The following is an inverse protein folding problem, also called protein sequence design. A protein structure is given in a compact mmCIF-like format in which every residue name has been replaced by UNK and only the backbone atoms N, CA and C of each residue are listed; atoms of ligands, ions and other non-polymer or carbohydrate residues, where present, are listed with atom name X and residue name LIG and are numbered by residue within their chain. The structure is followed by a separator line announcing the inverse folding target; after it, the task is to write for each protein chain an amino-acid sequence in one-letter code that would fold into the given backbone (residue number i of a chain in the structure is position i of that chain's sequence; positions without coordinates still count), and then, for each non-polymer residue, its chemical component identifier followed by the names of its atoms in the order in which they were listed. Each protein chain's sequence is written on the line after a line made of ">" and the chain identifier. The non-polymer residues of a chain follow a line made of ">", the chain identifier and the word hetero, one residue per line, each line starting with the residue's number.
data_IF_156457482616
#
_entry.id   IF_156457482616
#
_cell.length_a   1.000
_cell.length_b   1.000
_cell.length_c   1.000
_cell.angle_alpha   90.00
_cell.angle_beta   90.00
_cell.angle_gamma   90.00
#
_symmetry.space_group_name_H-M   'P 1'
#
loop_
_entity.id
_entity.type
_entity.pdbx_description
1 polymer ?
#
# COMPACT_ATOMS: atom_id res chain seq x y z
N UNK A 1 4.96 29.46 -19.42
CA UNK A 1 4.58 29.72 -17.82
C UNK A 1 5.35 28.01 -17.32
N UNK A 2 6.02 28.36 -16.38
CA UNK A 2 6.39 26.54 -15.52
C UNK A 2 5.35 26.78 -14.83
N UNK A 3 4.82 25.79 -15.29
CA UNK A 3 3.78 24.96 -14.18
C UNK A 3 4.59 24.60 -13.10
N UNK A 4 3.98 24.74 -11.96
CA UNK A 4 4.43 24.11 -10.84
C UNK A 4 4.22 22.77 -10.90
N UNK A 5 5.43 21.77 -11.10
CA UNK A 5 4.89 20.36 -11.32
C UNK A 5 4.30 19.75 -10.01
N UNK A 6 4.31 18.74 -10.54
CA UNK A 6 3.81 17.30 -9.00
C UNK A 6 4.27 17.59 -8.22
N UNK A 7 5.85 17.95 -7.95
CA UNK A 7 6.34 17.87 -6.72
C UNK A 7 6.24 18.58 -5.78
N UNK A 8 5.57 19.62 -6.16
CA UNK A 8 4.95 20.35 -4.87
C UNK A 8 3.78 20.58 -4.47
N UNK A 9 2.99 19.59 -5.27
CA UNK A 9 1.51 19.20 -4.46
C UNK A 9 1.49 18.35 -3.37
N UNK A 10 1.20 18.88 -2.06
CA UNK A 10 0.54 17.86 -1.05
C UNK A 10 -0.16 16.59 -1.57
N UNK A 11 -1.00 16.59 -2.58
CA UNK A 11 -1.88 15.58 -2.85
C UNK A 11 -1.12 14.76 -3.41
N UNK A 12 -0.08 15.21 -4.78
CA UNK A 12 1.01 14.25 -4.95
C UNK A 12 1.83 13.40 -4.09
N UNK A 13 2.22 14.03 -2.91
CA UNK A 13 3.02 13.15 -1.65
C UNK A 13 2.52 12.56 -1.09
N UNK A 14 1.04 12.51 -0.97
CA UNK A 14 0.45 11.77 -0.50
C UNK A 14 0.02 10.22 -1.08
N UNK A 15 -0.34 10.57 -2.60
CA UNK A 15 -0.34 9.45 -3.50
C UNK A 15 1.24 8.71 -3.40
N UNK A 16 2.43 9.19 -3.11
CA UNK A 16 3.97 8.87 -3.28
C UNK A 16 3.93 7.97 -2.27
N UNK A 17 3.55 8.29 -1.57
CA UNK A 17 3.99 7.89 -0.17
C UNK A 17 2.79 6.55 0.76
N UNK A 18 1.67 6.81 -0.22
CA UNK A 18 0.87 5.74 -0.23
C UNK A 18 0.99 4.59 -0.85
N UNK A 19 1.71 4.82 -2.55
CA UNK A 19 2.28 3.82 -3.13
C UNK A 19 3.82 3.36 -2.48
N UNK A 20 4.76 4.11 -1.62
CA UNK A 20 5.28 3.80 -1.14
C UNK A 20 5.43 2.66 -0.48
N UNK A 21 4.48 3.25 1.03
CA UNK A 21 4.21 2.29 1.97
C UNK A 21 3.76 0.97 2.00
N UNK A 22 2.74 0.79 0.59
CA UNK A 22 1.95 -0.71 0.38
C UNK A 22 2.94 -1.57 -0.15
N UNK A 23 3.73 -0.42 -1.07
CA UNK A 23 4.77 -1.33 -2.17
C UNK A 23 6.08 -2.24 -0.46
N UNK A 24 6.42 -1.22 -0.02
CA UNK A 24 7.28 -1.90 1.20
C UNK A 24 6.86 -3.48 1.54
N UNK A 25 4.86 -2.74 2.35
CA UNK A 25 4.79 -3.78 2.74
C UNK A 25 4.53 -5.22 1.95
N UNK A 26 4.29 -4.80 0.31
CA UNK A 26 4.24 -6.12 -0.35
C UNK A 26 5.87 -6.94 -0.26
N UNK A 27 6.84 -6.14 -0.76
CA UNK A 27 8.01 -6.23 -1.03
C UNK A 27 8.50 -7.13 0.24
N UNK A 28 8.81 -6.84 1.40
CA UNK A 28 8.76 -7.02 2.37
C UNK A 28 7.81 -8.56 2.67
N UNK A 29 6.57 -8.55 2.76
CA UNK A 29 5.39 -9.72 2.82
C UNK A 29 6.25 -10.89 1.28
N UNK A 30 6.69 -10.74 0.26
CA UNK A 30 6.88 -11.37 -0.71
C UNK A 30 8.36 -11.78 -0.38
N UNK A 31 9.50 -11.26 0.52
CA UNK A 31 10.75 -11.37 0.49
C UNK A 31 10.66 -12.80 1.95
N UNK A 32 9.55 -12.56 3.05
CA UNK A 32 9.68 -12.91 4.55
C UNK A 32 8.63 -13.81 4.61
N UNK A 33 7.67 -13.75 4.05
CA UNK A 33 6.15 -14.41 4.89
C UNK A 33 6.62 -16.01 4.53
N UNK A 34 6.99 -16.55 3.33
CA UNK A 34 7.74 -18.48 3.53
C UNK A 34 8.51 -18.43 4.27
N UNK A 35 9.49 -17.83 5.15
CA UNK A 35 10.49 -18.05 5.86
C UNK A 35 9.95 -17.35 7.58
N UNK A 36 8.59 -17.15 7.93
CA UNK A 36 7.77 -16.50 8.50
C UNK A 36 7.21 -17.89 9.13
N UNK A 37 6.76 -18.36 7.85
CA UNK A 37 5.82 -19.11 7.70
C UNK A 37 6.41 -21.02 8.13
N UNK A 38 7.46 -20.96 7.77
CA UNK A 38 8.39 -21.88 8.28
C UNK A 38 9.18 -22.21 9.68
N UNK A 39 9.25 -20.87 9.95
CA UNK A 39 9.75 -20.70 11.52
C UNK A 39 8.61 -20.94 12.24
N UNK A 40 7.29 -21.04 11.82
CA UNK A 40 5.73 -21.32 12.84
C UNK A 40 5.94 -23.21 12.51
N UNK A 41 6.94 -23.37 12.28
CA UNK A 41 6.77 -25.38 11.85
C UNK A 41 5.74 -25.67 10.95
N UNK A 42 5.29 -24.72 9.63
CA UNK A 42 5.15 -25.02 8.46
C UNK A 42 6.05 -25.87 7.58
N UNK A 43 5.65 -26.95 6.44
CA UNK A 43 6.65 -27.35 5.98
C UNK A 43 6.89 -26.47 4.65
N UNK A 44 8.06 -26.52 3.84
CA UNK A 44 8.73 -25.84 2.81
C UNK A 44 7.72 -25.62 1.62
N UNK A 45 6.88 -26.32 1.57
CA UNK A 45 5.58 -26.49 0.52
C UNK A 45 4.61 -26.17 0.60
N UNK A 46 3.71 -26.47 2.61
CA UNK A 46 2.78 -25.72 2.69
C UNK A 46 2.82 -24.37 2.47
N UNK A 47 4.24 -23.68 2.98
CA UNK A 47 4.35 -22.24 3.40
C UNK A 47 4.36 -21.67 1.86
N UNK A 48 4.94 -22.38 1.04
CA UNK A 48 4.79 -22.32 -0.26
C UNK A 48 3.50 -21.69 -1.06
N UNK A 49 3.06 -22.38 -0.66
CA UNK A 49 1.68 -23.04 -0.88
C UNK A 49 0.35 -21.86 -0.65
N UNK A 50 0.49 -21.44 0.92
CA UNK A 50 -0.20 -20.71 1.61
C UNK A 50 0.68 -18.77 0.83
N UNK A 51 1.85 -18.72 0.30
CA UNK A 51 2.14 -17.53 -0.27
C UNK A 51 1.19 -17.47 -1.39
N UNK A 52 1.30 -18.53 -2.11
CA UNK A 52 0.80 -18.63 -3.89
C UNK A 52 -0.70 -18.51 -3.15
N UNK A 53 -1.51 -19.22 -2.28
CA UNK A 53 -3.21 -18.55 -1.95
C UNK A 53 -2.87 -17.41 -2.00
N UNK A 54 -2.12 -16.39 -1.28
CA UNK A 54 -2.40 -15.26 -0.93
C UNK A 54 -2.03 -14.36 -1.98
N UNK A 55 -1.22 -14.46 -3.35
CA UNK A 55 -1.68 -13.51 -4.65
C UNK A 55 -2.66 -14.59 -5.31
N UNK A 56 -3.04 -15.61 -4.99
CA UNK A 56 -4.28 -15.28 -6.02
C UNK A 56 -5.74 -15.08 -5.52
N UNK A 57 -5.68 -15.14 -3.98
CA UNK A 57 -6.61 -14.07 -4.16
C UNK A 57 -7.08 -12.84 -3.66
N UNK A 58 -5.64 -12.23 -3.92
CA UNK A 58 -5.40 -10.58 -4.38
C UNK A 58 -5.67 -10.49 -5.85
N UNK A 59 -5.74 -11.47 -6.49
CA UNK A 59 -5.71 -11.09 -8.13
C UNK A 59 -7.15 -10.75 -8.63
N UNK A 60 -8.04 -11.25 -8.08
CA UNK A 60 -9.53 -10.66 -7.96
C UNK A 60 -9.72 -9.17 -7.63
N UNK A 61 -9.53 -8.75 -6.39
CA UNK A 61 -9.67 -8.17 -5.94
C UNK A 61 -8.89 -6.81 -6.68
N UNK A 62 -7.37 -6.90 -7.32
CA UNK A 62 -6.99 -6.01 -8.21
C UNK A 62 -7.93 -5.39 -9.46
N UNK A 63 -8.94 -5.97 -9.74
CA UNK A 63 -9.37 -5.74 -10.72
C UNK A 63 -10.83 -4.80 -10.35
N UNK A 64 -11.54 -5.42 -9.35
CA UNK A 64 -13.00 -5.35 -8.43
C UNK A 64 -12.54 -3.50 -8.05
N UNK A 65 -11.49 -3.17 -7.30
CA UNK A 65 -11.11 -2.01 -6.31
C UNK A 65 -11.11 -0.81 -7.58
N UNK A 66 -10.33 -0.52 -8.78
CA UNK A 66 -10.13 0.44 -9.86
C UNK A 66 -12.13 0.75 -9.99
N UNK A 67 -12.47 -0.41 -10.22
CA UNK A 67 -13.78 0.00 -10.75
C UNK A 67 -14.98 0.42 -9.82
N UNK A 68 -14.54 0.10 -8.35
CA UNK A 68 -14.92 0.84 -7.28
C UNK A 68 -15.23 1.96 -6.87
N UNK A 69 -13.37 2.39 -7.32
CA UNK A 69 -12.85 3.65 -6.70
C UNK A 69 -13.21 4.51 -7.69
N UNK A 70 -13.34 4.35 -9.11
CA UNK A 70 -13.61 5.38 -9.64
C UNK A 70 -15.74 5.65 -9.65
N UNK A 71 -16.29 4.84 -9.08
CA UNK A 71 -17.73 5.01 -8.82
C UNK A 71 -18.03 5.44 -7.18
N UNK A 72 -17.25 5.77 -6.95
CA UNK A 72 -17.54 6.27 -5.58
C UNK A 72 -16.35 7.89 -5.71
N UNK A 73 -17.18 9.11 -5.05
CA UNK A 73 -15.97 10.23 -4.70
C UNK A 73 -15.36 10.29 -3.75
N UNK A 74 -15.49 8.83 -2.78
CA UNK A 74 -15.05 9.34 -1.90
C UNK A 74 -14.06 7.55 -1.21
N UNK A 75 -12.66 7.72 -1.67
CA UNK A 75 -12.38 6.72 -1.32
C UNK A 75 -11.61 5.94 0.30
N UNK A 76 -12.09 6.98 1.08
CA UNK A 76 -11.34 6.88 2.62
C UNK A 76 -11.88 5.12 3.02
N UNK A 77 -12.90 4.56 2.54
CA UNK A 77 -13.27 3.99 2.76
C UNK A 77 -12.62 2.60 2.46
N UNK A 78 -12.12 2.25 1.32
CA UNK A 78 -11.16 1.95 0.80
C UNK A 78 -9.93 1.54 1.78
N UNK A 79 -9.16 2.92 1.97
CA UNK A 79 -7.57 2.93 2.60
C UNK A 79 -8.08 2.46 3.57
N UNK A 80 -9.15 2.36 4.45
CA UNK A 80 -9.92 1.74 5.50
C UNK A 80 -9.30 0.04 5.89
N UNK A 81 -10.24 -0.41 4.78
CA UNK A 81 -11.08 -1.59 4.65
C UNK A 81 -9.17 -2.25 4.27
N UNK A 82 -8.51 -1.91 3.63
CA UNK A 82 -7.22 -1.98 3.53
C UNK A 82 -6.23 -2.47 4.72
N UNK A 83 -6.10 -1.34 5.36
CA UNK A 83 -5.42 -1.38 6.37
C UNK A 83 -5.65 -1.89 7.57
N UNK A 84 -6.96 -2.49 7.42
CA UNK A 84 -7.89 -3.28 8.42
C UNK A 84 -7.33 -4.86 7.82
N UNK A 85 -7.73 -5.27 6.75
CA UNK A 85 -7.24 -6.30 6.14
C UNK A 85 -6.11 -6.91 6.74
N UNK A 86 -5.00 -6.00 6.19
CA UNK A 86 -3.40 -6.19 6.52
C UNK A 86 -2.94 -6.08 8.19
N UNK A 87 -3.72 -5.29 8.96
CA UNK A 87 -3.46 -6.06 10.66
C UNK A 87 -4.02 -6.68 10.59
N UNK A 88 -5.09 -7.42 10.22
CA UNK A 88 -5.47 -9.00 10.94
C UNK A 88 -5.11 -10.02 10.28
N UNK A 89 -4.66 -9.99 8.91
CA UNK A 89 -3.78 -10.76 8.38
C UNK A 89 -2.16 -10.91 9.00
N UNK A 90 -1.28 -9.66 9.67
CA UNK A 90 -0.40 -9.77 10.28
C UNK A 90 -0.94 -10.20 11.37
N UNK A 91 -2.01 -9.81 12.23
CA UNK A 91 -2.22 -10.72 13.70
C UNK A 91 -2.40 -12.04 13.44
N UNK A 92 -2.90 -12.44 12.63
CA UNK A 92 -3.57 -13.86 11.99
C UNK A 92 -2.14 -14.59 12.01
N UNK A 93 -1.14 -14.18 11.32
CA UNK A 93 0.22 -14.62 11.08
C UNK A 93 0.94 -14.45 12.26
N UNK A 94 0.75 -14.06 13.19
CA UNK A 94 1.98 -14.08 14.72
C UNK A 94 0.87 -15.41 15.12
N UNK A 95 -0.52 -15.32 15.44
CA UNK A 95 -1.11 -16.19 15.80
C UNK A 95 -0.65 -17.52 15.89
N UNK A 96 -0.58 -18.25 17.24
CA UNK A 96 0.12 -19.71 17.37
C UNK A 96 -1.10 -20.82 16.37
N UNK A 97 -2.28 -20.62 16.27
CA UNK A 97 -3.02 -21.57 15.60
C UNK A 97 -2.70 -21.45 13.93
N UNK A 98 -2.87 -22.68 13.19
CA UNK A 98 -3.05 -22.44 11.94
C UNK A 98 -4.23 -21.87 11.16
N UNK A 99 -5.08 -22.46 11.46
CA UNK A 99 -6.63 -21.84 11.16
C UNK A 99 -6.67 -20.38 10.90
N UNK A 100 -6.11 -19.47 11.77
CA UNK A 100 -5.59 -17.90 12.44
C UNK A 100 -4.57 -17.56 11.21
N UNK A 101 -3.84 -17.99 10.72
CA UNK A 101 -2.48 -18.14 10.17
C UNK A 101 -3.08 -18.42 8.81
N UNK A 102 -3.67 -18.94 8.61
CA UNK A 102 -4.17 -19.32 7.21
C UNK A 102 -5.70 -18.18 6.62
N UNK A 103 -5.99 -18.19 7.82
CA UNK A 103 -7.56 -16.56 7.56
C UNK A 103 -6.52 -15.10 7.32
N UNK A 104 -5.54 -15.63 8.05
CA UNK A 104 -4.40 -14.21 7.80
C UNK A 104 -4.05 -13.90 6.76
N UNK A 105 -3.09 -14.96 5.98
CA UNK A 105 -3.15 -14.85 4.88
C UNK A 105 -3.92 -14.62 3.80
N UNK A 106 -5.01 -14.78 3.84
CA UNK A 106 -5.97 -14.37 3.08
C UNK A 106 -6.31 -13.06 3.08
N UNK A 107 -6.61 -12.70 4.29
CA UNK A 107 -6.93 -11.06 4.53
C UNK A 107 -5.88 -10.35 4.05
N UNK A 108 -4.22 -10.78 3.64
CA UNK A 108 -2.89 -9.90 3.52
C UNK A 108 -3.11 -10.04 2.02
N UNK A 109 -3.94 -11.01 1.30
CA UNK A 109 -4.25 -11.49 -0.16
C UNK A 109 -4.57 -10.15 -0.42
N UNK A 110 -5.81 -10.32 0.16
CA UNK A 110 -6.98 -9.36 -0.08
C UNK A 110 -6.61 -7.37 -0.19
N UNK A 111 -6.43 -7.66 1.45
CA UNK A 111 -5.39 -6.36 1.65
C UNK A 111 -4.51 -5.50 0.83
N UNK A 112 -3.68 -6.61 0.02
CA UNK A 112 -2.24 -6.37 -1.10
C UNK A 112 -2.84 -5.73 -2.46
N UNK A 113 -3.90 -6.58 -2.67
CA UNK A 113 -4.81 -6.53 -4.25
C UNK A 113 -5.42 -5.21 -3.97
N UNK A 114 -5.74 -5.11 -2.94
CA UNK A 114 -6.38 -3.95 -2.94
C UNK A 114 -5.56 -2.47 -2.79
N UNK A 115 -4.55 -2.93 -1.78
CA UNK A 115 -3.83 -1.27 -2.16
C UNK A 115 -3.18 -1.09 -3.28
N UNK A 116 -2.37 -2.46 -3.98
CA UNK A 116 -1.96 -1.77 -5.50
C UNK A 116 -2.86 -1.44 -6.48
N UNK A 117 -3.62 -1.61 -6.73
CA UNK A 117 -4.93 -1.24 -7.53
C UNK A 117 -4.95 0.05 -7.21
N UNK A 118 -5.49 0.47 -5.68
CA UNK A 118 -6.04 1.49 -5.20
C UNK A 118 -4.63 2.85 -5.74
N UNK A 119 -3.86 2.47 -5.15
CA UNK A 119 -2.36 3.35 -5.52
C UNK A 119 -2.27 3.90 -7.19
N UNK A 120 -2.44 2.22 -8.14
CA UNK A 120 -2.95 3.54 -9.17
C UNK A 120 -4.33 4.02 -9.73
N UNK A 121 -5.37 3.55 -8.88
CA UNK A 121 -6.44 4.41 -9.51
C UNK A 121 -5.93 5.97 -8.83
N UNK A 122 -5.77 6.04 -7.92
CA UNK A 122 -4.73 7.20 -7.28
C UNK A 122 -4.28 8.36 -8.22
N UNK A 123 -3.90 7.92 -8.92
CA UNK A 123 -3.20 8.59 -9.81
C UNK A 123 -3.44 8.77 -10.93
N UNK A 124 -5.12 8.19 -11.62
CA UNK A 124 -5.89 8.86 -12.08
C UNK A 124 -7.15 9.35 -11.74
N UNK A 125 -6.98 9.32 -10.17
CA UNK A 125 -8.03 10.27 -9.73
C UNK A 125 -7.94 11.59 -9.50
N UNK A 126 -6.33 11.50 -9.23
CA UNK A 126 -5.98 13.01 -8.75
C UNK A 126 -5.27 14.00 -9.81
N UNK A 127 -4.71 13.63 -10.67
CA UNK A 127 -5.10 14.15 -12.10
C UNK A 127 -6.25 14.50 -12.74
N UNK A 128 -5.35 15.78 -13.89
CA UNK A 128 -6.45 16.52 -14.59
C UNK A 128 -6.07 15.95 -16.26
N UNK A 129 -4.93 15.69 -16.79
CA UNK A 129 -4.52 14.98 -17.77
C UNK A 129 -3.73 13.85 -17.71
N UNK A 130 -3.36 13.33 -18.89
CA UNK A 130 -2.39 12.42 -19.14
C UNK A 130 -1.06 12.56 -18.60
N UNK A 131 -0.71 14.22 -18.97
CA UNK A 131 1.01 14.75 -18.74
C UNK A 131 0.97 14.64 -16.85
N UNK A 132 0.55 15.14 -16.45
CA UNK A 132 -0.08 14.87 -14.59
C UNK A 132 0.15 13.74 -14.65
N UNK A 133 -0.74 13.07 -15.22
CA UNK A 133 -0.61 11.21 -14.61
C UNK A 133 0.56 10.61 -14.59
N UNK A 134 0.95 10.84 -16.37
CA UNK A 134 2.80 10.42 -16.44
C UNK A 134 3.71 10.62 -15.53
N UNK A 135 3.72 12.15 -15.09
CA UNK A 135 4.41 12.83 -13.97
C UNK A 135 4.54 12.37 -12.73
N UNK A 136 3.35 12.10 -12.02
CA UNK A 136 2.82 11.74 -10.78
C UNK A 136 2.71 10.45 -10.40
N UNK A 137 2.95 9.37 -11.79
CA UNK A 137 3.35 7.96 -11.69
C UNK A 137 4.54 8.04 -11.84
N UNK A 138 5.48 8.31 -12.35
CA UNK A 138 6.87 8.72 -12.62
C UNK A 138 7.39 9.09 -10.84
N UNK A 139 7.05 10.14 -10.18
CA UNK A 139 7.15 10.33 -9.06
C UNK A 139 6.91 9.83 -8.07
N UNK A 140 5.62 9.19 -8.29
CA UNK A 140 4.98 7.72 -7.38
C UNK A 140 5.54 7.09 -7.01
N UNK A 141 6.04 6.41 -8.23
CA UNK A 141 6.75 4.76 -8.90
C UNK A 141 8.71 5.13 -7.73
N UNK A 142 9.45 6.21 -8.52
CA UNK A 142 10.43 6.33 -8.64
C UNK A 142 10.84 6.61 -6.92
N UNK A 143 10.46 7.15 -6.16
CA UNK A 143 10.32 7.17 -4.53
C UNK A 143 10.07 6.33 -3.96
N UNK A 144 8.08 5.72 -4.10
CA UNK A 144 7.37 4.66 -3.73
C UNK A 144 8.42 3.34 -3.72
N UNK A 145 9.42 2.92 -5.02
CA UNK A 145 10.46 1.93 -4.91
C UNK A 145 11.33 1.73 -4.41
N UNK A 146 11.82 3.40 -4.15
CA UNK A 146 13.48 3.55 -3.45
C UNK A 146 13.03 3.59 -1.60
N UNK A 147 12.12 3.73 -1.45
CA UNK A 147 11.49 3.54 -0.15
C UNK A 147 11.29 1.78 0.00
N UNK A 148 10.25 1.46 -0.73
CA UNK A 148 10.09 -0.28 -0.30
C UNK A 148 11.44 -0.81 -0.78
N UNK A 149 12.48 -0.43 -1.29
CA UNK A 149 13.63 -1.50 -1.50
C UNK A 149 14.14 -1.53 -0.20
N UNK A 150 14.39 -0.88 0.67
CA UNK A 150 14.84 -0.44 2.49
C UNK A 150 13.88 -1.59 2.73
N UNK A 151 12.70 -2.06 2.72
CA UNK A 151 11.89 -2.98 3.77
C UNK A 151 12.54 -4.33 4.01
N UNK A 152 12.99 -5.08 2.90
CA UNK A 152 13.47 -6.59 2.58
C UNK A 152 14.49 -6.56 3.50
N UNK A 153 15.56 -5.64 3.22
CA UNK A 153 16.75 -5.79 4.04
C UNK A 153 16.69 -5.25 5.88
N UNK A 154 15.91 -4.19 6.18
CA UNK A 154 15.64 -3.56 7.67
C UNK A 154 14.50 -4.87 8.28
N UNK A 155 13.79 -5.33 7.43
CA UNK A 155 12.92 -6.27 7.90
C UNK A 155 13.51 -7.47 8.12
N UNK A 156 14.63 -8.05 7.47
CA UNK A 156 15.49 -8.89 8.20
C UNK A 156 16.12 -8.67 8.82
N UNK A 157 16.90 -7.38 8.70
CA UNK A 157 18.02 -7.26 10.13
C UNK A 157 17.19 -7.04 11.71
N UNK A 158 16.08 -6.36 11.30
CA UNK A 158 15.10 -6.67 12.35
C UNK A 158 15.09 -8.25 13.24
N UNK A 159 14.82 -9.09 12.14
CA UNK A 159 14.33 -10.63 12.59
C UNK A 159 16.35 -10.81 12.92
N UNK A 160 17.38 -10.39 12.76
CA UNK A 160 18.62 -11.10 13.18
C UNK A 160 18.77 -10.33 14.19
N UNK A 161 18.89 -9.52 14.57
CA UNK A 161 19.29 -8.46 16.00
C UNK A 161 18.39 -9.14 17.14
N UNK A 162 16.80 -9.37 17.06
CA UNK A 162 15.96 -9.76 17.73
C UNK A 162 15.62 -11.42 18.06
N UNK A 163 16.14 -12.17 16.89
CA UNK A 163 16.31 -13.65 16.85
C UNK A 163 14.59 -13.88 16.79
N UNK A 164 13.42 -12.98 16.28
CA UNK A 164 12.12 -13.65 16.46
C UNK A 164 11.80 -12.64 15.08
N UNK A 165 10.87 -13.47 14.76
CA UNK A 165 9.78 -12.59 13.46
C UNK A 165 9.15 -11.92 13.86
N UNK A 166 8.28 -11.95 15.42
CA UNK A 166 7.42 -10.98 16.06
C UNK A 166 7.62 -9.43 15.56
N UNK A 167 9.02 -8.96 15.80
CA UNK A 167 9.00 -7.91 16.10
C UNK A 167 9.19 -7.09 14.47
N UNK A 168 9.86 -8.04 13.49
CA UNK A 168 9.73 -7.55 12.35
C UNK A 168 8.25 -7.29 11.90
N UNK A 169 7.32 -8.42 12.01
CA UNK A 169 5.81 -8.17 11.52
C UNK A 169 5.09 -7.15 12.68
N UNK A 170 5.26 -6.87 13.72
CA UNK A 170 4.70 -5.72 14.41
C UNK A 170 5.45 -4.41 13.93
N UNK A 171 6.77 -4.23 13.34
CA UNK A 171 7.14 -3.52 12.28
C UNK A 171 6.42 -3.09 10.90
N UNK A 172 5.97 -3.98 10.61
CA UNK A 172 4.87 -3.86 9.13
C UNK A 172 3.65 -3.90 9.89
N UNK A 173 3.41 -3.99 10.73
CA UNK A 173 1.83 -3.74 11.54
C UNK A 173 2.10 -1.43 11.51
N UNK A 174 3.10 -1.16 11.97
CA UNK A 174 3.63 0.32 12.39
C UNK A 174 3.24 0.76 11.04
N UNK A 175 4.04 0.60 9.51
CA UNK A 175 3.39 0.39 8.55
C UNK A 175 2.71 0.88 7.68
N UNK A 176 1.87 0.23 8.17
CA UNK A 176 0.40 -0.10 7.60
C UNK A 176 -0.84 0.72 8.51
N UNK A 177 -0.20 1.57 10.16
CA UNK A 177 -0.94 2.23 10.67
C UNK A 177 -0.54 3.58 9.87
N UNK A 178 1.22 3.88 9.32
CA UNK A 178 1.34 4.73 9.23
C UNK A 178 0.86 5.06 7.28
N UNK A 179 0.20 4.29 7.25
CA UNK A 179 -0.25 3.97 5.71
C UNK A 179 -1.47 4.64 5.48
N UNK A 180 -2.10 4.34 6.77
CA UNK A 180 -3.67 4.85 7.35
C UNK A 180 -3.95 6.39 6.83
N UNK A 181 -3.31 7.17 7.67
CA UNK A 181 -3.10 8.99 7.47
C UNK A 181 -3.09 9.35 6.13
N UNK A 182 -1.80 8.54 5.63
CA UNK A 182 -1.78 9.01 4.10
C UNK A 182 -2.36 8.95 3.54
N UNK A 183 -2.79 7.66 2.96
CA UNK A 183 -3.92 7.08 2.54
C UNK A 183 -5.61 7.88 2.44
N UNK A 184 -5.84 8.04 3.48
CA UNK A 184 -6.94 8.94 4.02
C UNK A 184 -6.64 10.66 3.25
N UNK A 185 -5.00 11.04 3.44
CA UNK A 185 -5.38 12.03 2.61
C UNK A 185 -5.58 12.25 1.35
N UNK A 186 -4.77 11.13 0.84
CA UNK A 186 -4.99 10.74 -1.14
C UNK A 186 -6.22 10.16 -1.31
N UNK A 187 -7.12 10.16 -0.90
CA UNK A 187 -8.28 9.69 -0.64
C UNK A 187 -9.35 10.79 -0.69
N UNK A 188 -8.95 12.13 -0.39
CA UNK A 188 -9.62 13.38 -0.71
C UNK A 188 -9.76 13.65 -1.75
N UNK A 189 -10.92 13.94 -2.36
CA UNK A 189 -11.27 14.36 -3.67
C UNK A 189 -10.86 15.60 -3.90
N UNK A 190 -9.80 15.50 -4.20
CA UNK A 190 -8.95 16.94 -4.45
C UNK A 190 -7.74 16.57 -5.68
N UNK A 191 -7.72 17.54 -6.50
CA UNK A 191 -6.39 17.21 -7.55
C UNK A 191 -5.26 17.79 -7.39
N UNK A 192 -3.79 17.31 -8.05
CA UNK A 192 -2.70 17.95 -7.80
C UNK A 192 -2.93 19.09 -8.57
N UNK A 193 -2.26 20.28 -7.52
CA UNK A 193 -2.92 21.41 -8.30
C UNK A 193 -1.59 22.15 -8.18
N UNK A 194 -1.00 22.70 -9.32
CA UNK A 194 0.34 23.65 -9.19
C UNK A 194 0.00 24.79 -8.24
N UNK A 195 0.49 25.66 -7.53
CA UNK A 195 0.84 26.47 -6.45
C UNK A 195 0.37 27.73 -7.34
N UNK A 196 -0.46 27.80 -8.49
CA UNK A 196 -0.36 29.69 -9.16
C UNK A 196 -1.91 29.37 -10.21
N UNK A 197 -2.60 28.32 -9.96
CA UNK A 197 -3.96 29.28 -10.05
C UNK A 197 -5.01 29.22 -9.31
N UNK A 198 -4.56 29.50 -7.71
CA UNK A 198 -5.88 29.60 -6.79
C UNK A 198 -5.40 31.46 -6.40
N UNK A 199 -4.37 31.60 -7.32
CA UNK A 199 -4.01 33.48 -7.21
C UNK A 199 -4.31 34.12 -8.18
N UNK A 200 -5.22 33.71 -9.25
CA UNK A 200 -5.91 34.35 -10.21
C UNK A 200 -7.20 34.20 -11.04
N UNK A 201 -8.28 33.84 -9.51
CA UNK A 201 -10.08 33.96 -9.62
C UNK A 201 -9.88 35.74 -8.83
N UNK A 202 -10.00 36.86 -9.66
CA UNK A 202 -10.32 37.93 -9.33
C UNK A 202 -11.74 37.69 -8.89
N UNK A 203 -12.52 37.57 -7.94
CA UNK A 203 -14.31 37.85 -7.40
C UNK A 203 -14.72 39.25 -8.97
N UNK A 204 -15.09 38.43 -9.61
CA UNK A 204 -15.75 39.38 -9.98
C UNK A 204 -16.95 39.36 -9.74
N UNK A 205 -17.42 40.71 -8.98
CA UNK A 205 -18.34 41.30 -8.28
C UNK A 205 -19.75 42.08 -9.55
#
# INVERSE_FOLDING_TARGET
>A
MKTAGVWSSAVAWKVTFFMGLQSLAFYVTVAWLPEILHSKGFDISTAAGLFSLMGFVGLPVTFIVPVLAYRFANQKMFVVGICVLYIIGLVGVLNPSTVFTVIGVICMGLGQGASISLSYAFIGLRTRNAEQAAELSGMAQSIGYLLAAVGPILFGYLRDVSGSWTISVMGLIIVCLCMLPVGLGAAKNSYVTSNNIEKEVPLQS
#
